data_IF_630577140384
#
_entry.id   IF_630577140384
#
_cell.length_a   1.000
_cell.length_b   1.000
_cell.length_c   1.000
_cell.angle_alpha   90.00
_cell.angle_beta   90.00
_cell.angle_gamma   90.00
#
_symmetry.space_group_name_H-M   'P 1'
#
loop_
_entity.id
_entity.type
_entity.pdbx_description
1 polymer ?
#
# COMPACT_ATOMS: atom_id res chain seq x y z
N UNK A 1 -19.75 6.20 14.98
CA UNK A 1 -21.38 5.45 13.68
C UNK A 1 -20.83 5.83 12.18
N UNK A 2 -19.85 6.55 12.81
CA UNK A 2 -19.48 6.90 10.70
C UNK A 2 -18.67 5.94 10.18
N UNK A 3 -17.94 4.78 10.95
CA UNK A 3 -17.69 3.52 9.98
C UNK A 3 -18.05 2.49 9.61
N UNK A 4 -19.46 2.51 9.43
CA UNK A 4 -19.88 1.33 8.61
C UNK A 4 -20.44 1.96 7.55
N UNK A 5 -21.00 3.21 7.28
CA UNK A 5 -21.26 3.90 6.30
C UNK A 5 -19.53 3.64 5.06
N UNK A 6 -18.52 4.46 5.64
CA UNK A 6 -17.43 4.47 4.92
C UNK A 6 -16.91 3.38 4.42
N UNK A 7 -17.29 2.10 5.32
CA UNK A 7 -16.88 0.60 4.74
C UNK A 7 -17.66 0.44 3.44
N UNK A 8 -18.68 0.71 3.42
CA UNK A 8 -19.97 0.60 2.30
C UNK A 8 -19.40 0.99 1.44
N UNK A 9 -18.85 2.43 1.08
CA UNK A 9 -18.44 3.30 0.14
C UNK A 9 -17.23 2.99 -0.47
N UNK A 10 -16.26 2.07 0.65
CA UNK A 10 -14.63 1.77 0.33
C UNK A 10 -15.12 0.42 -0.46
N UNK A 11 -15.91 -0.29 -0.07
CA UNK A 11 -16.50 -1.53 -0.67
C UNK A 11 -17.05 -1.46 -2.30
N UNK A 12 -17.65 -0.24 -2.13
CA UNK A 12 -18.11 0.05 -3.41
C UNK A 12 -17.45 0.71 -4.32
N UNK A 13 -16.41 1.45 -3.97
CA UNK A 13 -15.28 1.98 -4.84
C UNK A 13 -14.17 0.84 -5.48
N UNK A 14 -14.05 0.29 -4.28
CA UNK A 14 -13.24 -1.00 -5.05
C UNK A 14 -13.80 -2.21 -6.51
N UNK A 15 -15.36 -2.01 -6.25
CA UNK A 15 -16.03 -2.68 -7.15
C UNK A 15 -16.04 -1.90 -8.71
N UNK A 16 -16.32 -0.29 -8.54
CA UNK A 16 -16.32 0.47 -9.28
C UNK A 16 -14.62 0.75 -10.23
N UNK A 17 -13.71 0.68 -9.46
CA UNK A 17 -11.88 0.42 -9.30
C UNK A 17 -12.23 -0.17 -10.25
N UNK A 18 -11.95 -1.40 -10.31
CA UNK A 18 -12.12 -3.20 -10.83
C UNK A 18 -12.77 -2.98 -12.56
N UNK A 19 -13.80 -2.62 -11.96
CA UNK A 19 -14.99 -2.50 -13.52
C UNK A 19 -14.28 -1.82 -14.44
N UNK A 20 -14.31 -0.17 -14.17
CA UNK A 20 -13.36 0.86 -14.62
C UNK A 20 -12.73 0.22 -15.47
N UNK A 21 -11.07 -0.49 -14.87
CA UNK A 21 -10.11 -0.90 -15.47
C UNK A 21 -10.48 -2.35 -16.33
N UNK A 22 -11.52 -3.01 -16.19
CA UNK A 22 -12.06 -4.12 -17.07
C UNK A 22 -12.23 -3.33 -18.40
N UNK A 23 -13.37 -2.91 -18.48
CA UNK A 23 -14.05 -1.72 -19.18
C UNK A 23 -13.18 -0.95 -20.22
N UNK A 24 -11.96 -0.19 -19.70
CA UNK A 24 -11.31 0.57 -20.18
C UNK A 24 -9.94 0.59 -20.42
N UNK A 25 -9.37 -0.72 -19.73
CA UNK A 25 -7.97 -0.64 -19.53
C UNK A 25 -7.48 -0.04 -18.90
N UNK A 26 -7.70 1.05 -18.24
CA UNK A 26 -7.38 2.11 -17.07
C UNK A 26 -7.28 1.98 -15.84
N UNK A 27 -6.58 2.39 -14.74
CA UNK A 27 -6.58 2.22 -13.36
C UNK A 27 -7.45 3.51 -12.94
N UNK A 28 -7.78 3.61 -12.21
CA UNK A 28 -8.98 4.80 -11.51
C UNK A 28 -8.08 4.58 -10.24
N UNK A 29 -8.11 6.89 -10.20
CA UNK A 29 -7.39 6.77 -9.03
C UNK A 29 -7.90 6.93 -7.56
N UNK A 30 -8.15 5.85 -7.07
CA UNK A 30 -8.70 5.96 -5.94
C UNK A 30 -7.64 4.72 -4.92
N UNK A 31 -6.66 4.56 -5.46
CA UNK A 31 -5.34 4.08 -4.39
C UNK A 31 -5.14 3.88 -3.39
N UNK A 32 -4.96 5.91 -3.46
CA UNK A 32 -4.58 6.39 -2.01
C UNK A 32 -5.45 6.38 -0.85
N UNK A 33 -6.40 6.69 -1.16
CA UNK A 33 -7.91 6.47 0.01
C UNK A 33 -8.20 5.28 0.24
N UNK A 34 -8.36 4.37 -0.44
CA UNK A 34 -8.42 2.77 -0.26
C UNK A 34 -6.94 2.61 0.63
N UNK A 35 -5.99 2.87 0.57
CA UNK A 35 -4.76 2.39 1.28
C UNK A 35 -4.61 3.37 2.50
N UNK A 36 -5.07 4.42 2.59
CA UNK A 36 -5.05 5.01 3.93
C UNK A 36 -6.46 4.61 5.30
N UNK A 37 -7.37 3.87 4.59
CA UNK A 37 -8.79 2.83 5.05
C UNK A 37 -8.49 1.87 5.74
N UNK A 38 -7.79 1.36 4.35
CA UNK A 38 -7.51 -0.43 5.22
C UNK A 38 -5.90 -0.27 6.03
N UNK A 39 -5.05 0.86 5.86
CA UNK A 39 -3.88 0.93 6.92
C UNK A 39 -4.49 1.30 8.08
N UNK A 40 -5.63 2.26 8.18
CA UNK A 40 -6.28 2.56 9.34
C UNK A 40 -7.00 1.53 9.98
N UNK A 41 -8.08 0.44 9.50
CA UNK A 41 -8.40 -0.13 9.72
C UNK A 41 -8.11 -1.78 9.93
N UNK A 42 -7.21 -2.27 9.17
CA UNK A 42 -6.23 -3.41 9.72
C UNK A 42 -4.74 -3.40 10.42
N UNK A 43 -4.33 -2.13 10.62
CA UNK A 43 -3.04 -1.67 11.80
C UNK A 43 -3.87 -0.80 12.86
N UNK A 44 -4.92 -0.62 13.34
CA UNK A 44 -5.25 0.21 14.35
C UNK A 44 -4.44 1.53 14.44
N UNK A 45 -4.49 2.11 13.03
CA UNK A 45 -4.33 3.35 13.28
C UNK A 45 -5.02 4.14 13.51
N UNK A 46 -4.79 5.75 13.83
CA UNK A 46 -5.74 7.02 14.32
C UNK A 46 -5.62 7.81 12.74
N UNK A 47 -6.35 8.32 12.00
CA UNK A 47 -6.49 9.09 11.60
C UNK A 47 -6.18 10.30 11.63
N UNK A 48 -4.93 11.21 10.76
CA UNK A 48 -4.70 12.86 10.63
C UNK A 48 -6.26 13.38 10.04
N UNK A 49 -7.47 14.48 10.51
CA UNK A 49 -7.87 15.04 9.78
C UNK A 49 -7.03 15.94 9.04
N UNK A 50 -7.19 16.13 7.49
CA UNK A 50 -7.00 16.61 6.81
C UNK A 50 -5.96 16.48 5.59
N UNK A 51 -5.52 15.21 6.17
CA UNK A 51 -4.77 14.52 5.58
C UNK A 51 -4.56 13.28 4.71
N UNK A 52 -4.11 13.36 3.14
CA UNK A 52 -4.48 12.63 2.35
C UNK A 52 -3.74 10.82 2.40
N UNK A 53 -2.80 11.33 2.48
CA UNK A 53 -1.75 9.91 2.47
C UNK A 53 -0.75 9.82 4.10
N UNK A 54 -1.57 10.43 5.07
CA UNK A 54 -0.69 10.16 6.38
C UNK A 54 -1.82 9.87 7.71
N UNK A 55 -1.01 9.26 8.61
CA UNK A 55 -2.42 8.57 10.01
C UNK A 55 -1.34 8.63 10.91
N UNK A 56 -1.53 8.35 12.10
CA UNK A 56 -0.62 8.03 13.72
C UNK A 56 -0.83 6.70 14.13
N UNK A 57 0.29 6.16 14.70
CA UNK A 57 0.24 5.08 15.49
C UNK A 57 0.01 5.57 17.05
N UNK A 58 -0.30 5.17 17.64
CA UNK A 58 -0.11 5.27 19.04
C UNK A 58 0.58 4.04 19.60
N UNK A 59 1.51 4.23 20.54
CA UNK A 59 1.95 2.63 21.22
C UNK A 59 1.41 2.41 22.50
N UNK A 60 1.45 1.48 23.27
CA UNK A 60 1.32 1.79 24.54
C UNK A 60 1.97 2.36 26.23
N UNK A 61 2.79 3.48 25.43
CA UNK A 61 3.44 4.49 26.12
C UNK A 61 2.97 5.85 26.29
N UNK A 62 1.75 5.64 25.09
CA UNK A 62 1.49 6.88 24.74
C UNK A 62 2.12 7.83 23.29
N UNK A 63 2.88 7.26 23.17
CA UNK A 63 4.12 7.65 22.08
C UNK A 63 3.65 8.53 20.88
N UNK A 64 3.29 9.23 20.09
CA UNK A 64 2.78 8.93 19.08
C UNK A 64 3.70 9.08 17.77
N UNK A 65 3.13 8.03 16.59
CA UNK A 65 4.68 8.27 15.57
C UNK A 65 3.66 8.12 14.27
N UNK A 66 4.32 9.10 13.80
CA UNK A 66 3.76 9.38 11.85
C UNK A 66 4.07 8.60 11.26
N UNK A 67 2.83 7.94 10.36
CA UNK A 67 3.15 7.06 9.38
C UNK A 67 2.47 7.85 7.89
N UNK A 68 3.71 7.40 6.84
CA UNK A 68 3.27 7.44 5.50
C UNK A 68 2.55 6.53 4.98
N UNK A 69 1.30 6.62 4.25
CA UNK A 69 0.72 5.73 3.84
C UNK A 69 0.96 5.55 2.08
N UNK A 70 1.14 4.50 1.53
CA UNK A 70 1.48 4.26 0.30
C UNK A 70 0.74 3.38 0.30
N UNK A 71 0.11 3.47 -1.15
CA UNK A 71 -1.12 2.08 -2.27
C UNK A 71 -0.67 1.54 -3.22
N UNK A 72 -0.36 0.65 -3.73
CA UNK A 72 -0.01 -0.03 -5.10
C UNK A 72 -0.99 -1.12 -5.48
N UNK A 73 -1.57 -1.41 -6.44
CA UNK A 73 -2.31 -2.36 -7.52
C UNK A 73 -1.63 -3.08 -8.22
N UNK A 74 -1.24 -4.10 -7.99
CA UNK A 74 -0.65 -5.31 -8.90
C UNK A 74 -1.60 -6.01 -9.89
N UNK A 75 -1.56 -5.47 -11.19
CA UNK A 75 -1.97 -6.06 -12.01
C UNK A 75 -1.24 -7.62 -12.83
N UNK A 76 -2.02 -8.33 -13.16
CA UNK A 76 -1.11 -9.67 -13.84
C UNK A 76 -0.89 -9.19 -15.20
N UNK A 77 0.79 -9.31 -15.91
CA UNK A 77 1.42 -8.75 -17.11
C UNK A 77 1.64 -7.60 -17.16
N UNK A 78 1.25 -7.01 -15.53
CA UNK A 78 1.88 -5.40 -15.04
C UNK A 78 3.37 -5.27 -15.47
N UNK A 79 3.75 -4.15 -15.82
CA UNK A 79 5.31 -3.93 -16.02
C UNK A 79 6.02 -4.16 -14.83
N UNK A 80 7.53 -4.90 -15.49
CA UNK A 80 7.60 -5.61 -14.37
C UNK A 80 8.72 -4.86 -12.99
N UNK A 81 8.46 -3.12 -13.48
CA UNK A 81 9.07 -2.50 -12.47
C UNK A 81 7.58 -1.46 -12.14
N UNK A 82 7.02 -2.29 -10.95
CA UNK A 82 6.38 -0.98 -10.61
C UNK A 82 6.72 0.02 -9.13
N UNK A 83 6.73 1.14 -9.17
CA UNK A 83 7.14 2.00 -8.32
C UNK A 83 6.09 2.55 -7.13
N UNK A 84 6.67 2.45 -6.05
CA UNK A 84 6.24 3.02 -4.98
C UNK A 84 5.71 3.78 -4.88
N UNK A 85 5.62 5.02 -5.77
CA UNK A 85 5.68 6.74 -6.16
C UNK A 85 6.87 6.74 -5.27
N UNK A 86 6.99 8.69 -5.38
CA UNK A 86 7.89 9.23 -4.29
C UNK A 86 7.71 9.87 -3.17
N UNK A 87 8.38 9.05 -2.69
CA UNK A 87 8.70 9.52 -0.32
C UNK A 87 8.78 10.62 -0.68
N UNK A 88 7.66 11.24 0.28
CA UNK A 88 8.23 13.01 0.53
C UNK A 88 9.01 12.74 1.78
N UNK A 89 10.33 12.81 1.29
CA UNK A 89 11.64 12.98 2.10
C UNK A 89 11.76 14.49 3.05
N UNK A 90 10.51 15.29 2.89
CA UNK A 90 10.33 16.49 3.78
C UNK A 90 9.36 16.72 4.89
N UNK A 91 8.43 15.95 4.72
CA UNK A 91 7.58 15.51 5.53
C UNK A 91 7.87 14.84 6.73
N UNK A 92 7.20 15.13 8.07
CA UNK A 92 7.48 14.36 9.59
C UNK A 92 6.72 12.93 9.87
N UNK A 93 7.80 12.03 9.29
CA UNK A 93 7.20 10.63 9.72
C UNK A 93 8.11 9.66 9.76
N UNK A 94 8.00 8.87 10.63
CA UNK A 94 8.93 7.90 11.53
C UNK A 94 8.78 6.47 10.83
N UNK A 95 7.79 5.99 10.10
CA UNK A 95 7.61 5.17 9.27
C UNK A 95 6.82 5.29 8.01
N UNK A 96 7.19 4.50 6.79
CA UNK A 96 5.98 4.50 5.55
C UNK A 96 5.36 2.88 5.75
N UNK A 97 4.29 3.03 5.15
CA UNK A 97 3.39 1.81 5.40
C UNK A 97 3.44 1.03 3.75
N UNK A 98 3.42 0.54 2.99
CA UNK A 98 2.63 -0.17 2.02
C UNK A 98 1.76 -1.04 1.65
N UNK A 99 1.13 -0.71 1.23
CA UNK A 99 -0.59 -1.44 1.15
C UNK A 99 -0.77 -2.16 -0.35
N UNK A 100 -0.63 -3.14 -0.35
CA UNK A 100 -0.42 -4.12 -1.86
C UNK A 100 -1.65 -4.75 -1.75
N UNK A 101 -2.50 -4.15 -2.89
CA UNK A 101 -3.73 -5.04 -3.72
C UNK A 101 -3.23 -5.63 -4.85
N UNK A 102 -4.73 -6.44 -4.62
CA UNK A 102 -4.50 -7.37 -6.29
C UNK A 102 -5.70 -6.41 -7.08
N UNK A 103 -6.25 -7.12 -8.33
CA UNK A 103 -6.96 -6.61 -9.33
C UNK A 103 -8.24 -6.13 -8.64
N UNK A 104 -8.38 -6.44 -8.01
CA UNK A 104 -9.80 -6.53 -7.13
C UNK A 104 -9.64 -5.06 -6.90
N UNK A 105 -8.20 -4.81 -6.35
CA UNK A 105 -8.22 -3.52 -4.89
C UNK A 105 -8.68 -4.37 -3.76
N UNK A 106 -8.36 -5.53 -3.60
CA UNK A 106 -8.49 -6.43 -2.32
C UNK A 106 -7.12 -6.19 -1.70
N UNK A 107 -6.66 -5.64 -0.47
CA UNK A 107 -5.75 -5.66 0.28
C UNK A 107 -4.73 -7.27 0.40
N UNK A 108 -3.69 -7.48 -0.11
CA UNK A 108 -3.02 -8.85 0.15
C UNK A 108 -2.23 -9.25 0.81
N UNK A 109 -0.95 -7.74 1.14
CA UNK A 109 -0.15 -7.47 2.32
C UNK A 109 0.07 -5.79 2.58
N UNK A 110 0.55 -5.67 3.81
CA UNK A 110 0.98 -4.58 4.01
C UNK A 110 2.90 -4.47 4.68
N UNK A 111 3.50 -3.51 3.83
CA UNK A 111 5.23 -4.21 4.75
C UNK A 111 5.13 -2.39 5.09
N UNK A 112 6.10 -2.41 6.39
CA UNK A 112 6.53 -1.43 6.77
C UNK A 112 8.19 -0.91 6.53
N UNK A 113 8.26 0.26 6.52
CA UNK A 113 9.76 0.37 6.63
C UNK A 113 10.60 1.75 7.13
N UNK A 114 10.95 1.80 8.33
CA UNK A 114 11.33 2.62 9.62
C UNK A 114 12.23 3.83 8.25
N UNK A 115 11.61 5.47 8.84
CA UNK A 115 12.46 6.47 7.73
C UNK A 115 14.20 5.99 7.77
N UNK A 116 15.13 6.06 8.46
CA UNK A 116 16.35 5.33 7.87
C UNK A 116 16.49 4.54 7.15
N UNK A 117 15.89 3.51 7.29
CA UNK A 117 16.05 2.50 6.05
C UNK A 117 15.55 2.72 5.03
N UNK A 118 14.63 3.20 4.51
CA UNK A 118 14.40 4.07 3.64
C UNK A 118 15.12 5.23 2.73
N UNK A 119 15.26 5.93 3.64
CA UNK A 119 16.31 7.13 3.56
C UNK A 119 18.03 6.73 2.62
N UNK A 120 18.15 5.42 3.24
CA UNK A 120 19.73 4.68 2.80
C UNK A 120 19.44 3.97 1.94
N UNK A 121 18.29 3.55 1.79
CA UNK A 121 17.94 2.81 0.66
C UNK A 121 17.60 3.76 -0.72
N UNK A 122 17.12 4.98 -0.56
CA UNK A 122 17.48 6.17 -1.51
C UNK A 122 18.77 6.24 -2.30
N UNK A 123 19.16 6.70 -0.80
CA UNK A 123 20.67 7.21 -1.30
C UNK A 123 21.67 6.09 -1.51
N UNK A 124 21.11 4.55 -1.33
CA UNK A 124 22.27 3.78 -2.38
C UNK A 124 22.13 3.61 -4.25
N UNK A 125 20.81 4.03 -4.17
CA UNK A 125 20.37 4.45 -5.77
C UNK A 125 21.43 5.00 -6.49
N UNK A 126 21.97 5.41 -7.26
CA UNK A 126 22.72 6.08 -8.03
C UNK A 126 21.21 7.06 -9.16
N UNK A 127 21.96 8.53 -8.89
CA UNK A 127 20.80 9.33 -9.48
C UNK A 127 18.71 9.48 -9.42
N UNK A 128 18.72 8.83 -8.16
CA UNK A 128 17.64 8.88 -7.23
C UNK A 128 17.06 10.30 -6.41
N UNK A 129 17.07 11.46 -7.20
CA UNK A 129 17.42 12.95 -6.55
C UNK A 129 15.70 13.20 -6.29
N UNK A 130 14.65 12.09 -6.91
CA UNK A 130 13.06 12.14 -6.71
C UNK A 130 12.85 10.99 -5.54
N UNK A 131 13.43 10.50 -4.93
CA UNK A 131 13.05 9.29 -3.75
C UNK A 131 12.48 8.27 -4.63
N UNK A 132 12.27 8.03 -5.87
CA UNK A 132 11.28 6.69 -6.24
C UNK A 132 12.00 5.31 -6.18
N UNK A 133 11.45 4.72 -5.51
CA UNK A 133 11.56 3.08 -5.09
C UNK A 133 10.64 2.53 -5.49
N UNK A 134 11.16 1.25 -6.37
CA UNK A 134 10.40 0.00 -6.63
C UNK A 134 9.80 -0.93 -5.65
N UNK A 135 8.50 -0.82 -5.88
CA UNK A 135 7.91 -1.99 -4.81
C UNK A 135 8.76 -3.11 -4.34
N UNK A 136 9.28 -4.08 -5.29
CA UNK A 136 10.42 -5.18 -5.05
C UNK A 136 11.53 -4.48 -4.18
N UNK A 137 12.57 -3.02 -4.03
CA UNK A 137 13.23 -2.88 -3.41
C UNK A 137 12.64 -2.54 -2.40
N UNK A 138 11.28 -1.96 -2.31
CA UNK A 138 10.56 -1.50 -0.60
C UNK A 138 10.30 -2.83 0.11
N UNK A 139 9.57 -4.06 -0.51
CA UNK A 139 9.37 -5.68 -0.01
C UNK A 139 10.77 -5.67 0.77
N UNK A 140 11.74 -5.45 0.06
CA UNK A 140 13.10 -6.26 0.40
C UNK A 140 13.79 -5.69 2.17
N UNK A 141 13.80 -4.28 1.91
CA UNK A 141 14.27 -3.75 2.71
C UNK A 141 13.43 -3.43 3.83
N UNK A 142 11.85 -3.70 3.90
CA UNK A 142 10.93 -3.44 4.63
C UNK A 142 10.25 -4.84 5.41
N UNK A 143 9.45 -5.12 6.40
CA UNK A 143 8.90 -6.21 7.30
C UNK A 143 7.50 -6.07 6.75
N UNK A 144 7.25 -7.77 6.59
CA UNK A 144 5.73 -7.95 6.50
C UNK A 144 5.20 -7.75 7.65
N UNK A 145 4.38 -6.59 7.73
CA UNK A 145 3.41 -6.45 8.86
C UNK A 145 1.94 -7.31 8.97
N UNK A 146 1.34 -7.12 7.65
CA UNK A 146 -0.06 -7.85 7.84
C UNK A 146 0.18 -8.26 6.28
N UNK A 147 -0.67 -9.71 5.76
CA UNK A 147 -0.66 -10.21 5.42
C UNK A 147 -2.40 -11.32 5.37
N UNK A 148 -3.21 -10.94 4.29
CA UNK A 148 -3.98 -11.86 3.99
C UNK A 148 -4.10 -13.30 4.51
N UNK A 149 -5.57 -13.97 4.90
CA UNK A 149 -5.09 -15.49 5.50
C UNK A 149 -5.74 -15.88 4.32
N UNK A 150 -6.29 -15.73 3.26
CA UNK A 150 -6.89 -16.29 2.00
C UNK A 150 -5.63 -16.59 0.97
N UNK A 151 -5.07 -17.59 1.32
CA UNK A 151 -3.73 -18.35 0.34
C UNK A 151 -4.46 -19.55 -0.51
N UNK A 152 -5.65 -18.94 -1.28
CA UNK A 152 -6.21 -19.75 -2.51
C UNK A 152 -6.08 -18.71 -3.32
N UNK A 153 -5.07 -18.30 -4.29
CA UNK A 153 -5.23 -19.17 -5.64
C UNK A 153 -3.92 -18.55 -6.28
N UNK A 154 -3.07 -18.44 -5.93
CA UNK A 154 -1.36 -18.32 -6.65
C UNK A 154 -0.72 -19.93 -6.86
N UNK A 155 -1.05 -21.06 -6.49
CA UNK A 155 -0.68 -21.99 -6.46
C UNK A 155 -0.87 -22.97 -7.73
N UNK A 156 -2.10 -22.82 -8.21
CA UNK A 156 -3.10 -23.00 -9.69
C UNK A 156 -2.01 -22.92 -11.14
N UNK A 157 -1.23 -21.94 -11.23
CA UNK A 157 -0.78 -21.50 -13.01
C UNK A 157 0.27 -21.96 -12.62
N UNK A 158 0.99 -22.83 -11.55
CA UNK A 158 2.42 -23.54 -12.13
C UNK A 158 2.03 -24.83 -12.51
N UNK A 159 0.78 -25.52 -12.50
CA UNK A 159 1.04 -27.33 -12.00
C UNK A 159 0.26 -27.23 -13.85
N UNK A 160 -0.55 -26.53 -14.47
CA UNK A 160 -0.87 -26.79 -15.96
C UNK A 160 0.00 -26.58 -17.17
N UNK A 161 1.58 -26.35 -16.46
CA UNK A 161 2.41 -25.67 -17.95
C UNK A 161 3.60 -26.92 -18.02
N UNK A 162 3.25 -28.29 -17.36
CA UNK A 162 4.02 -29.82 -16.82
C UNK A 162 3.01 -31.10 -16.74
N UNK A 163 2.68 -31.04 -18.13
CA UNK A 163 1.88 -31.90 -18.91
C UNK A 163 1.94 -32.14 -20.23
#
# INVERSE_FOLDING_TARGET
MATYKLAQVMAQTRLLASQYREATGQSLPVTVELARFDAITLLGLKEVPGAEAEATLVDDNSKEFHVQIKGRVIFPGGKSRQMVGQLNLTANWDFTVLVIYNPDYQPTAIYSAGRQIVEEAIKETKNNKRGAMTVAKFKAIGELIWETQDKSDEQSLDRQSAS
#
